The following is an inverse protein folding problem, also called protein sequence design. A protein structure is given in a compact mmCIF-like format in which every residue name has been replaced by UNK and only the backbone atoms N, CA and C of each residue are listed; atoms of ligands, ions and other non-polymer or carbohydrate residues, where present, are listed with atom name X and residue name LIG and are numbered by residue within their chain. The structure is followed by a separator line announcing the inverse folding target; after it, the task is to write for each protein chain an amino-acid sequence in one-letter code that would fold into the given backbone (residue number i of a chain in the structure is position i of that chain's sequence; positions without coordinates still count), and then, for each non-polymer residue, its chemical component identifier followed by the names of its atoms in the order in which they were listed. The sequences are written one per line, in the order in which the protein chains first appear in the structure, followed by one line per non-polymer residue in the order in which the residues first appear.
data_IF_500530299448
#
_entry.id   IF_500530299448
#
_cell.length_a   1.000
_cell.length_b   1.000
_cell.length_c   1.000
_cell.angle_alpha   90.00
_cell.angle_beta   90.00
_cell.angle_gamma   90.00
#
_symmetry.space_group_name_H-M   'P 1'
#
loop_
_entity.id
_entity.type
_entity.pdbx_description
1 polymer ?
#
# COMPACT_ATOMS: atom_id res chain seq x y z
N UNK A 1 0.47 -15.29 2.35
CA UNK A 1 1.35 -14.29 2.43
C UNK A 1 1.47 -12.92 1.03
N UNK A 2 1.04 -12.13 1.06
CA UNK A 2 1.42 -11.17 -0.05
C UNK A 2 2.54 -10.60 0.33
N UNK A 3 3.98 -10.31 -0.26
CA UNK A 3 4.84 -9.84 -0.08
C UNK A 3 5.09 -8.73 -0.69
N UNK A 4 6.02 -7.53 -0.34
CA UNK A 4 6.10 -6.30 -1.06
C UNK A 4 6.55 -6.25 -2.93
N UNK A 5 7.54 -7.31 -2.91
CA UNK A 5 7.38 -7.53 -4.44
C UNK A 5 6.19 -8.03 -5.43
N UNK A 6 5.59 -8.73 -4.72
CA UNK A 6 4.35 -9.40 -5.21
C UNK A 6 3.39 -8.22 -5.45
N UNK A 7 3.38 -7.55 -4.37
CA UNK A 7 2.20 -6.28 -4.72
C UNK A 7 2.45 -5.26 -5.79
N UNK A 8 4.26 -4.45 -5.58
CA UNK A 8 4.52 -4.23 -6.49
C UNK A 8 4.91 -4.61 -8.07
N UNK A 9 4.92 -5.76 -8.60
CA UNK A 9 4.77 -6.45 -9.51
C UNK A 9 3.13 -5.95 -10.08
N UNK A 10 2.17 -6.29 -8.79
CA UNK A 10 1.04 -6.22 -9.73
C UNK A 10 0.25 -4.71 -9.78
N UNK A 11 0.93 -3.94 -8.98
CA UNK A 11 0.49 -2.29 -9.24
C UNK A 11 1.42 -1.89 -10.01
N UNK A 12 2.54 -2.33 -10.23
CA UNK A 12 3.22 -1.88 -11.55
C UNK A 12 2.54 -2.60 -13.65
N UNK A 13 2.11 -4.11 -13.20
CA UNK A 13 1.23 -4.37 -14.07
C UNK A 13 -0.07 -3.39 -14.84
N UNK A 14 -0.84 -3.00 -13.72
CA UNK A 14 -1.86 -2.20 -13.42
C UNK A 14 -2.15 -1.31 -14.33
N UNK A 15 -1.27 -0.66 -13.69
CA UNK A 15 -0.25 0.88 -14.00
C UNK A 15 0.58 0.52 -15.77
N UNK A 16 0.83 0.19 -16.26
CA UNK A 16 1.13 -0.61 -17.61
C UNK A 16 0.54 -0.91 -18.70
N UNK A 17 -0.45 -1.56 -18.66
CA UNK A 17 -2.10 -1.58 -18.76
C UNK A 17 -3.09 -0.90 -18.87
N UNK A 18 -2.60 0.04 -18.47
CA UNK A 18 -3.61 1.43 -18.05
C UNK A 18 -5.11 0.62 -17.98
N UNK A 19 -5.05 -0.11 -16.72
CA UNK A 19 -6.10 -0.56 -16.18
C UNK A 19 -7.44 0.33 -15.53
N UNK A 20 -6.60 1.46 -14.91
CA UNK A 20 -7.30 2.42 -14.46
C UNK A 20 -6.98 3.93 -14.85
N UNK A 21 -7.50 4.96 -14.62
CA UNK A 21 -7.23 6.42 -15.10
C UNK A 21 -6.27 6.99 -13.91
N UNK A 22 -6.98 6.53 -12.67
CA UNK A 22 -6.37 7.13 -11.44
C UNK A 22 -6.40 6.30 -10.36
N UNK A 23 -5.69 5.59 -9.53
CA UNK A 23 -5.83 4.71 -8.68
C UNK A 23 -5.59 5.93 -7.24
N UNK A 24 -6.44 4.93 -6.37
CA UNK A 24 -6.17 5.74 -4.45
C UNK A 24 -6.19 4.45 -4.05
N UNK A 25 -5.12 4.24 -2.95
CA UNK A 25 -5.02 2.76 -2.45
C UNK A 25 -5.08 2.88 -0.71
N UNK A 26 -5.80 2.89 0.30
CA UNK A 26 -5.68 2.99 1.31
C UNK A 26 -5.53 1.69 2.14
N UNK A 27 -4.81 1.52 3.05
CA UNK A 27 -3.98 0.46 3.43
C UNK A 27 -4.13 -0.08 5.03
N UNK A 28 -5.19 -0.23 5.66
CA UNK A 28 -4.81 -0.37 7.09
C UNK A 28 -4.30 -1.72 7.37
N UNK A 29 -2.94 -2.36 7.80
CA UNK A 29 -1.92 -3.11 8.38
C UNK A 29 -0.85 -2.50 9.15
N UNK A 30 -0.36 -3.08 10.42
CA UNK A 30 1.06 -2.51 11.08
C UNK A 30 2.25 -2.83 10.11
N UNK A 31 2.82 -1.98 10.09
CA UNK A 31 3.78 -1.91 9.52
C UNK A 31 3.85 -1.42 7.83
N UNK A 32 2.45 -0.94 7.72
CA UNK A 32 1.75 -0.56 6.20
C UNK A 32 2.84 0.06 5.46
N UNK A 33 3.80 1.26 5.84
CA UNK A 33 4.78 1.88 5.33
C UNK A 33 5.67 1.12 4.19
N UNK A 34 5.95 0.16 4.86
CA UNK A 34 7.02 -1.59 4.47
C UNK A 34 6.51 -1.41 3.15
N UNK A 35 5.40 -1.74 3.04
CA UNK A 35 4.75 -2.43 1.38
C UNK A 35 4.98 -1.64 0.25
N UNK A 36 5.69 -0.31 0.14
CA UNK A 36 5.86 0.43 -0.47
C UNK A 36 7.12 0.79 -0.26
N UNK A 37 7.87 1.05 0.76
CA UNK A 37 9.46 1.59 0.86
C UNK A 37 9.86 0.84 -0.02
N UNK A 38 11.10 2.09 -0.52
CA UNK A 38 12.33 1.64 -1.56
C UNK A 38 11.55 1.44 -2.92
N UNK A 39 10.59 1.51 -3.52
CA UNK A 39 9.58 1.07 -4.75
C UNK A 39 8.96 2.69 -5.14
N UNK A 40 9.51 3.28 -6.62
CA UNK A 40 9.79 3.96 -7.27
C UNK A 40 8.02 4.12 -7.44
N UNK A 41 7.68 5.64 -7.52
CA UNK A 41 6.24 6.01 -7.58
C UNK A 41 5.94 5.37 -8.93
N UNK A 42 4.42 5.09 -9.03
CA UNK A 42 3.78 4.66 -10.26
C UNK A 42 3.12 6.02 -10.58
N UNK A 43 2.90 6.76 -11.81
CA UNK A 43 2.25 7.43 -12.40
C UNK A 43 0.89 7.45 -12.10
N UNK A 44 -0.04 8.35 -12.00
CA UNK A 44 -1.57 7.94 -11.59
C UNK A 44 -2.21 7.18 -10.15
N UNK A 45 -0.79 6.79 -9.23
CA UNK A 45 -1.55 5.85 -8.52
C UNK A 45 -1.14 6.70 -7.47
N UNK A 46 -1.59 6.69 -6.28
CA UNK A 46 -1.62 7.56 -4.43
C UNK A 46 -1.95 6.28 -3.62
N UNK A 47 -0.77 6.02 -2.56
CA UNK A 47 -1.17 5.19 -1.49
C UNK A 47 -1.07 5.81 -0.25
N UNK A 48 -2.10 5.86 0.64
CA UNK A 48 -2.36 6.10 1.84
C UNK A 48 -1.99 5.05 3.14
N UNK A 49 -1.28 4.87 4.12
CA UNK A 49 -1.24 3.79 4.77
C UNK A 49 -1.70 4.28 6.26
N UNK A 50 -1.95 3.43 6.84
CA UNK A 50 -2.44 3.72 8.26
C UNK A 50 -1.26 3.90 9.23
N UNK A 51 0.15 3.50 9.28
CA UNK A 51 1.07 3.35 9.98
C UNK A 51 2.23 3.48 8.62
N UNK A 52 3.64 3.84 9.42
CA UNK A 52 4.74 4.52 8.55
C UNK A 52 5.34 2.65 8.59
N UNK A 53 6.50 2.64 8.01
CA UNK A 53 7.40 1.39 7.89
C UNK A 53 7.63 0.48 9.40
N UNK A 54 7.69 1.45 10.66
CA UNK A 54 7.85 0.93 11.70
C UNK A 54 7.22 0.77 12.77
N UNK A 55 6.12 1.43 12.63
CA UNK A 55 5.07 1.21 13.84
C UNK A 55 3.87 0.50 13.26
N UNK A 56 3.10 0.08 14.73
CA UNK A 56 2.15 -0.76 14.08
C UNK A 56 0.65 0.23 14.02
N UNK A 57 -0.18 -0.43 13.06
CA UNK A 57 -1.78 0.23 13.48
C UNK A 57 -2.13 -0.37 14.78
N UNK A 58 -3.49 0.74 14.88
CA UNK A 58 -4.33 -0.03 16.38
C UNK A 58 -5.70 0.15 15.78
N UNK A 59 -5.83 -1.04 16.07
CA UNK A 59 -7.80 -0.82 16.33
C UNK A 59 -8.52 -0.08 17.26
N UNK A 60 -9.56 0.69 17.02
CA UNK A 60 -10.83 0.92 17.76
C UNK A 60 -11.34 0.31 18.01
N UNK A 61 -12.26 0.61 19.11
CA UNK A 61 -13.42 -0.15 19.68
C UNK A 61 -13.21 -1.30 20.53
N UNK A 62 -12.02 -1.27 21.21
CA UNK A 62 -11.57 -2.47 22.10
C UNK A 62 -12.24 -2.59 23.34
N UNK A 63 -12.98 -3.55 23.90
CA UNK A 63 -13.17 -3.86 24.99
C UNK A 63 -11.87 -3.17 26.01
N UNK A 64 -12.40 -2.84 27.35
CA UNK A 64 -11.19 -1.94 27.86
C UNK A 64 -10.39 -3.27 29.33
#
# INVERSE_FOLDING_TARGET
KITEAQLQSWLTTMGKKKMYKQLVFYVEACEAGSLFAGSPPIPGQYYVTASNAQESSIGTYCFP
#
